data_IF_591119673708
#
_entry.id   IF_591119673708
#
_cell.length_a   1.000
_cell.length_b   1.000
_cell.length_c   1.000
_cell.angle_alpha   90.00
_cell.angle_beta   90.00
_cell.angle_gamma   90.00
#
_symmetry.space_group_name_H-M   'P 1'
#
loop_
_entity.id
_entity.type
_entity.pdbx_description
1 polymer ?
#
# COMPACT_ATOMS: atom_id res chain seq x y z
N UNK A 1 4.84 0.56 26.54
CA UNK A 1 4.99 0.74 26.07
C UNK A 1 4.87 0.57 24.83
N UNK A 2 5.01 0.23 24.67
CA UNK A 2 5.43 0.15 23.92
C UNK A 2 4.57 -0.23 22.86
N UNK A 3 4.58 -0.27 23.04
CA UNK A 3 3.92 -0.30 22.63
C UNK A 3 4.29 0.35 21.44
N UNK A 4 4.12 0.59 21.50
CA UNK A 4 4.35 0.97 20.96
C UNK A 4 5.08 0.83 20.14
N UNK A 5 5.43 0.73 20.78
CA UNK A 5 6.52 0.43 19.87
C UNK A 5 6.18 -0.09 18.74
N UNK A 6 5.44 -0.92 18.50
CA UNK A 6 4.86 -1.03 17.20
C UNK A 6 4.21 0.11 16.89
N UNK A 7 3.76 1.42 17.40
CA UNK A 7 3.05 1.91 17.91
C UNK A 7 2.83 2.43 16.00
N UNK A 8 3.54 1.99 14.81
CA UNK A 8 3.52 3.02 13.73
C UNK A 8 1.80 2.73 13.50
N UNK A 9 1.84 4.29 13.16
CA UNK A 9 0.28 4.66 12.55
C UNK A 9 0.39 4.75 11.69
N UNK A 10 0.31 3.65 10.64
CA UNK A 10 -0.01 4.03 8.98
C UNK A 10 -1.11 4.22 8.86
N UNK A 11 -1.21 5.00 7.56
CA UNK A 11 -2.77 5.62 7.27
C UNK A 11 -2.34 5.83 5.68
N UNK A 12 -3.20 5.13 5.07
CA UNK A 12 -3.35 5.35 3.24
C UNK A 12 -3.53 6.34 2.67
N UNK A 13 -3.46 6.59 2.01
CA UNK A 13 -3.97 7.92 1.26
C UNK A 13 -4.50 7.80 -0.21
N UNK A 14 -4.95 7.78 -0.91
CA UNK A 14 -5.10 7.31 -2.71
C UNK A 14 -4.74 8.86 -2.76
N UNK A 15 -4.60 9.20 -4.20
CA UNK A 15 -4.54 10.34 -4.75
C UNK A 15 -4.80 10.27 -6.10
N UNK A 16 -5.72 10.43 -7.22
CA UNK A 16 -5.63 11.09 -8.51
C UNK A 16 -5.63 11.82 -9.08
N UNK A 17 -4.65 12.21 -9.65
CA UNK A 17 -3.92 13.22 -10.97
C UNK A 17 -3.95 12.75 -11.96
N UNK A 18 -3.62 14.32 -13.01
CA UNK A 18 -3.83 13.67 -14.30
C UNK A 18 -2.47 15.15 -14.58
N UNK A 19 -1.65 14.88 -15.39
CA UNK A 19 -0.83 15.38 -16.22
C UNK A 19 0.70 14.57 -16.17
N UNK A 20 0.69 13.54 -16.17
CA UNK A 20 1.47 12.66 -17.11
C UNK A 20 3.11 13.10 -15.74
N UNK A 21 3.86 12.31 -16.36
CA UNK A 21 5.32 12.83 -15.70
C UNK A 21 5.08 13.60 -14.95
N UNK A 22 5.12 14.88 -15.28
CA UNK A 22 4.98 16.23 -14.72
C UNK A 22 3.95 16.59 -13.37
N UNK A 23 3.41 16.10 -13.37
CA UNK A 23 2.06 15.81 -12.48
C UNK A 23 2.45 15.08 -11.04
N UNK A 24 3.49 13.77 -11.71
CA UNK A 24 4.21 12.54 -10.71
C UNK A 24 5.23 13.46 -9.91
N UNK A 25 5.86 14.34 -10.58
CA UNK A 25 7.53 15.13 -9.79
C UNK A 25 6.65 15.96 -9.28
N UNK A 26 5.60 16.81 -9.43
CA UNK A 26 4.89 18.04 -8.46
C UNK A 26 4.61 17.34 -7.55
N UNK A 27 3.73 15.91 -7.23
CA UNK A 27 3.34 15.42 -6.35
C UNK A 27 4.92 15.35 -5.36
N UNK A 28 5.86 13.83 -5.55
CA UNK A 28 6.72 13.88 -5.20
C UNK A 28 7.70 14.61 -4.65
N UNK A 29 7.44 16.03 -5.18
CA UNK A 29 8.47 17.34 -4.96
C UNK A 29 7.67 17.51 -3.22
N UNK A 30 6.39 17.43 -3.23
CA UNK A 30 5.12 17.93 -2.27
C UNK A 30 5.66 17.05 -1.21
N UNK A 31 5.73 15.87 -1.99
CA UNK A 31 6.02 14.70 -0.39
C UNK A 31 7.16 15.63 0.44
N UNK A 32 8.41 15.22 -0.75
CA UNK A 32 9.79 15.55 -0.03
C UNK A 32 9.91 16.98 0.82
N UNK A 33 9.36 18.24 -0.04
CA UNK A 33 9.10 19.23 0.77
C UNK A 33 8.53 19.79 1.83
N UNK A 34 7.53 18.73 1.68
CA UNK A 34 6.74 18.93 3.37
C UNK A 34 7.18 18.25 4.19
N UNK A 35 8.32 17.35 4.00
CA UNK A 35 8.79 15.75 4.86
C UNK A 35 7.68 15.18 5.33
N UNK A 36 6.68 14.82 4.24
CA UNK A 36 5.98 13.61 4.61
C UNK A 36 5.98 12.24 4.93
N UNK A 37 5.80 11.51 5.85
CA UNK A 37 6.68 10.41 6.53
C UNK A 37 6.11 9.56 5.71
N UNK A 38 6.68 9.44 4.26
CA UNK A 38 5.90 7.94 3.12
C UNK A 38 6.48 6.81 3.58
N UNK A 39 5.93 5.63 3.78
CA UNK A 39 6.67 4.50 4.46
C UNK A 39 6.44 3.81 3.03
N UNK A 40 5.08 3.82 2.39
CA UNK A 40 5.41 3.49 0.73
C UNK A 40 4.55 4.26 -0.37
N UNK A 41 4.52 3.66 -1.52
CA UNK A 41 4.47 4.63 -2.52
C UNK A 41 4.21 3.49 -3.29
N UNK A 42 2.47 3.79 -4.48
CA UNK A 42 2.22 2.60 -5.58
C UNK A 42 1.83 3.72 -6.71
N UNK A 43 2.32 3.51 -7.65
CA UNK A 43 1.45 3.95 -8.69
C UNK A 43 0.71 3.13 -9.88
N UNK A 44 -0.22 3.43 -10.08
CA UNK A 44 -0.99 2.97 -10.92
C UNK A 44 -1.39 3.75 -12.37
N UNK A 45 -1.90 3.34 -13.34
CA UNK A 45 -2.79 3.83 -14.34
C UNK A 45 -4.62 3.80 -14.06
N UNK A 46 -5.02 5.10 -14.60
CA UNK A 46 -6.30 5.15 -14.37
C UNK A 46 -6.70 5.24 -15.97
N UNK A 47 -7.86 5.33 -15.89
CA UNK A 47 -8.64 5.58 -17.44
C UNK A 47 -8.58 7.02 -17.66
N UNK A 48 -8.45 8.05 -17.06
CA UNK A 48 -8.68 9.24 -16.99
C UNK A 48 -7.29 10.18 -16.51
N UNK A 49 -5.97 9.25 -15.79
CA UNK A 49 -4.79 9.79 -15.56
C UNK A 49 -4.38 8.62 -14.57
N UNK A 50 -3.51 9.39 -13.32
CA UNK A 50 -2.79 8.23 -12.25
C UNK A 50 -3.72 8.13 -11.34
N UNK A 51 -2.70 7.10 -10.65
CA UNK A 51 -3.42 6.83 -9.17
C UNK A 51 -2.12 6.51 -8.06
N UNK A 52 -2.07 7.12 -7.45
CA UNK A 52 -0.92 6.90 -6.55
C UNK A 52 -1.71 6.27 -5.11
N UNK A 53 -0.71 5.48 -4.66
CA UNK A 53 -1.58 5.01 -2.94
C UNK A 53 -0.35 5.13 -2.01
N UNK A 54 -0.19 6.23 -1.06
CA UNK A 54 0.97 6.98 -0.62
C UNK A 54 0.36 6.05 0.94
N UNK A 55 1.37 5.67 1.95
CA UNK A 55 1.44 5.12 2.76
C UNK A 55 2.47 5.97 4.02
N UNK A 56 1.50 6.80 4.78
CA UNK A 56 1.88 7.81 5.86
C UNK A 56 2.36 6.64 7.11
N UNK A 57 3.35 7.41 7.67
CA UNK A 57 3.86 6.59 9.07
C UNK A 57 3.49 7.96 10.05
N UNK A 58 2.27 8.00 10.57
CA UNK A 58 1.79 9.50 10.98
C UNK A 58 0.52 8.94 11.87
N UNK A 59 -0.14 10.02 12.53
CA UNK A 59 -1.53 10.09 13.36
C UNK A 59 -2.30 10.29 12.04
N UNK A 60 -3.35 9.79 12.26
CA UNK A 60 -4.89 10.59 11.38
C UNK A 60 -4.96 12.04 11.37
N UNK A 61 -4.73 12.47 12.72
CA UNK A 61 -4.73 14.14 12.22
C UNK A 61 -3.73 14.36 11.11
N UNK A 62 -2.76 14.00 11.45
CA UNK A 62 -1.35 14.63 10.30
C UNK A 62 -1.43 13.92 9.06
N UNK A 63 -2.08 13.02 8.96
CA UNK A 63 -2.77 12.08 7.67
C UNK A 63 -3.71 13.52 7.01
N UNK A 64 -5.12 13.86 7.68
CA UNK A 64 -5.82 14.81 7.33
C UNK A 64 -4.91 15.88 7.05
N UNK A 65 -4.20 16.77 7.57
CA UNK A 65 -3.59 17.74 7.07
C UNK A 65 -2.70 17.46 5.84
N UNK A 66 -1.91 16.18 5.44
CA UNK A 66 -1.02 16.14 4.90
C UNK A 66 -1.85 15.83 3.24
N UNK A 67 -3.37 15.22 3.68
CA UNK A 67 -4.35 15.18 2.33
C UNK A 67 -4.40 16.97 1.92
N UNK A 68 -4.73 17.22 2.89
CA UNK A 68 -5.19 18.73 2.38
C UNK A 68 -4.17 19.01 1.46
N UNK A 69 -2.83 19.63 1.85
CA UNK A 69 -1.72 19.98 1.06
C UNK A 69 -1.72 19.30 0.09
N UNK A 70 -1.78 18.06 -0.06
CA UNK A 70 -1.99 17.15 -1.48
C UNK A 70 -3.30 17.51 -2.49
N UNK A 71 -4.50 17.72 -1.58
CA UNK A 71 -5.41 18.64 -2.88
C UNK A 71 -4.82 19.31 -3.33
N UNK A 72 -4.64 20.55 -2.36
CA UNK A 72 -4.63 21.84 -3.10
C UNK A 72 -3.41 22.18 -4.41
N UNK A 73 -2.65 20.72 -4.53
CA UNK A 73 -2.00 20.69 -5.98
C UNK A 73 -3.32 20.63 -7.14
N UNK A 74 -2.79 21.67 -8.00
CA UNK A 74 -3.16 21.64 -9.10
C UNK A 74 -3.95 20.49 -9.86
N UNK A 75 -2.80 19.77 -10.21
CA UNK A 75 -3.00 18.53 -11.27
C UNK A 75 -3.89 17.46 -10.03
N UNK A 76 -4.06 17.41 -8.81
CA UNK A 76 -4.81 16.54 -8.40
C UNK A 76 -6.22 16.55 -8.33
N UNK A 77 -7.14 16.01 -8.72
CA UNK A 77 -8.63 15.59 -8.73
C UNK A 77 -9.17 14.96 -7.53
N UNK A 78 -8.49 14.19 -6.61
CA UNK A 78 -9.37 13.50 -5.38
C UNK A 78 -7.84 12.96 -4.36
N UNK A 79 -7.93 13.65 -3.37
CA UNK A 79 -7.04 12.51 -2.61
C UNK A 79 -7.95 12.03 -0.86
N UNK A 80 -7.64 11.33 -0.85
CA UNK A 80 -8.42 10.97 0.48
C UNK A 80 -8.16 9.61 0.94
N UNK A 81 -8.56 9.02 2.50
CA UNK A 81 -8.04 7.75 3.36
C UNK A 81 -8.55 6.20 2.47
N UNK A 82 -7.77 5.70 2.20
CA UNK A 82 -7.96 4.48 1.59
C UNK A 82 -7.86 3.03 2.52
N UNK A 83 -8.25 1.63 2.10
CA UNK A 83 -8.15 0.64 2.06
C UNK A 83 -7.23 0.23 2.01
N UNK A 84 -5.86 -0.30 2.31
CA UNK A 84 -4.94 -0.57 1.42
C UNK A 84 -4.61 -2.21 1.09
N UNK A 85 -4.89 -2.79 0.48
CA UNK A 85 -4.49 -3.96 -0.07
C UNK A 85 -3.03 -4.37 -0.65
N UNK A 86 -2.06 -5.56 0.02
CA UNK A 86 -0.91 -5.71 0.10
C UNK A 86 -0.96 -6.66 -1.31
N UNK A 87 0.53 -7.10 -1.74
CA UNK A 87 0.65 -8.37 -2.74
C UNK A 87 2.16 -8.78 -2.41
N UNK A 88 2.34 -9.94 -2.70
CA UNK A 88 3.63 -10.63 -1.81
C UNK A 88 3.98 -11.31 -3.06
N UNK A 89 5.36 -12.14 -3.66
CA UNK A 89 5.49 -12.60 -4.42
C UNK A 89 6.33 -13.28 -4.03
N UNK A 90 6.44 -14.71 -3.77
CA UNK A 90 6.97 -15.65 -2.66
C UNK A 90 7.70 -16.90 -3.36
N UNK A 91 8.92 -17.16 -3.22
CA UNK A 91 9.33 -18.71 -3.54
C UNK A 91 10.25 -19.45 -2.21
N UNK A 92 9.62 -20.31 -1.60
CA UNK A 92 9.96 -20.89 -0.62
C UNK A 92 9.20 -22.24 -0.79
N UNK A 93 10.47 -23.29 -0.32
CA UNK A 93 10.49 -24.46 -0.63
C UNK A 93 9.65 -25.52 0.59
N UNK A 94 8.93 -23.95 1.58
CA UNK A 94 8.42 -24.78 2.55
C UNK A 94 6.64 -25.12 2.19
N UNK A 95 6.26 -25.78 3.08
CA UNK A 95 4.61 -25.76 2.57
C UNK A 95 3.87 -24.79 3.06
N UNK A 96 3.33 -23.85 2.52
CA UNK A 96 2.70 -22.54 2.56
C UNK A 96 1.20 -22.76 2.76
N UNK A 97 1.00 -23.73 2.61
CA UNK A 97 -0.65 -23.91 3.09
C UNK A 97 -1.44 -23.63 4.36
N UNK A 98 -1.07 -24.01 5.11
CA UNK A 98 -1.37 -23.94 6.39
C UNK A 98 -0.84 -22.79 7.12
N UNK A 99 0.16 -22.22 6.68
CA UNK A 99 0.60 -20.35 7.46
C UNK A 99 -0.58 -20.12 6.59
N UNK A 100 -0.95 -20.11 5.05
CA UNK A 100 -1.56 -19.38 4.61
C UNK A 100 -3.02 -18.77 5.53
N UNK A 101 -3.73 -20.24 5.51
CA UNK A 101 -4.77 -20.41 6.31
C UNK A 101 -4.77 -20.06 7.56
N UNK A 102 -3.89 -20.22 8.47
CA UNK A 102 -3.69 -19.23 9.84
C UNK A 102 -4.24 -18.01 9.56
N UNK A 103 -3.19 -17.48 8.64
CA UNK A 103 -2.98 -15.90 8.48
C UNK A 103 -3.74 -15.70 7.59
N UNK A 104 -4.91 -16.04 6.88
CA UNK A 104 -6.25 -15.29 6.71
C UNK A 104 -5.85 -15.00 5.36
N UNK A 105 -4.19 -15.05 4.64
CA UNK A 105 -4.20 -14.50 3.25
C UNK A 105 -4.59 -15.10 2.15
N UNK A 106 -5.21 -14.39 1.38
CA UNK A 106 -5.68 -15.25 0.13
C UNK A 106 -3.88 -15.53 -1.25
N UNK A 107 -4.13 -16.74 -0.94
CA UNK A 107 -3.06 -17.01 -2.40
C UNK A 107 -2.85 -17.84 -3.83
N UNK A 108 -2.28 -17.65 -4.86
CA UNK A 108 -2.45 -18.28 -5.58
C UNK A 108 -1.28 -18.85 -5.91
N UNK A 109 -1.07 -19.80 -6.85
CA UNK A 109 0.11 -20.38 -7.01
C UNK A 109 0.74 -20.49 -8.82
N UNK A 110 1.73 -19.69 -8.97
CA UNK A 110 1.69 -19.67 -10.45
C UNK A 110 3.09 -19.74 -11.04
N UNK A 111 3.66 -21.03 -11.28
CA UNK A 111 5.00 -21.38 -11.87
C UNK A 111 5.67 -21.43 -11.26
N UNK A 112 5.84 -22.12 -9.50
CA UNK A 112 6.31 -21.85 -8.53
C UNK A 112 6.51 -20.92 -7.94
N UNK A 113 6.15 -19.77 -8.03
CA UNK A 113 5.63 -18.71 -7.40
C UNK A 113 4.50 -18.68 -6.45
N UNK A 114 4.46 -17.75 -5.08
CA UNK A 114 3.08 -18.26 -4.18
C UNK A 114 3.04 -16.52 -4.57
N UNK A 115 1.84 -16.38 -5.14
CA UNK A 115 1.06 -15.08 -4.82
C UNK A 115 0.40 -14.48 -3.56
N UNK A 116 0.67 -14.11 -2.82
CA UNK A 116 -0.59 -13.95 -1.56
C UNK A 116 -0.50 -12.43 -1.70
N UNK A 117 -2.05 -11.99 -1.68
CA UNK A 117 -2.64 -10.77 -1.21
C UNK A 117 -3.66 -10.72 -0.11
N UNK A 118 -3.59 -9.36 -0.09
CA UNK A 118 -4.89 -9.05 1.55
C UNK A 118 -4.06 -7.74 2.45
N UNK A 119 -4.77 -7.87 3.36
CA UNK A 119 -3.93 -6.70 4.11
C UNK A 119 -2.58 -6.59 4.80
N UNK A 120 -2.12 -5.39 4.53
CA UNK A 120 -1.18 -5.54 4.72
C UNK A 120 0.09 -6.36 6.13
N UNK A 121 -1.16 -6.09 7.10
CA UNK A 121 -0.78 -7.04 8.38
C UNK A 121 -0.67 -8.58 8.17
N UNK A 122 -1.76 -9.08 7.23
CA UNK A 122 -1.70 -10.53 6.80
C UNK A 122 -1.15 -10.40 5.83
N UNK A 123 -0.28 -10.42 5.41
CA UNK A 123 0.49 -10.56 4.33
C UNK A 123 2.04 -10.78 5.38
N UNK A 124 2.43 -9.94 6.28
CA UNK A 124 3.64 -9.61 7.37
C UNK A 124 3.17 -10.70 8.04
N UNK A 125 2.14 -11.10 8.46
CA UNK A 125 2.45 -12.55 9.59
C UNK A 125 2.11 -13.81 8.82
N UNK A 126 1.78 -13.69 7.00
CA UNK A 126 2.34 -14.99 6.48
C UNK A 126 3.81 -15.16 6.19
N UNK A 127 4.09 -14.20 5.95
CA UNK A 127 5.53 -13.76 5.68
C UNK A 127 6.63 -14.47 6.83
N UNK A 128 6.01 -13.59 8.20
CA UNK A 128 6.47 -14.46 9.52
C UNK A 128 6.23 -15.73 9.93
N UNK A 129 5.02 -16.37 9.47
CA UNK A 129 4.79 -18.03 9.67
C UNK A 129 5.78 -18.31 9.02
N UNK A 130 6.22 -18.17 7.79
CA UNK A 130 6.84 -18.92 6.78
C UNK A 130 8.21 -18.90 7.38
N UNK A 131 8.68 -17.77 7.86
CA UNK A 131 10.08 -17.24 8.31
C UNK A 131 11.24 -18.07 7.65
N UNK A 132 11.81 -19.24 7.65
CA UNK A 132 13.52 -19.53 7.33
C UNK A 132 13.00 -20.13 5.68
N UNK A 133 11.81 -20.29 5.50
CA UNK A 133 11.11 -21.56 4.48
C UNK A 133 11.01 -20.65 3.60
N UNK A 134 11.36 -18.84 3.48
CA UNK A 134 11.61 -18.03 2.49
C UNK A 134 12.85 -17.82 2.02
N UNK A 135 12.90 -18.22 0.27
CA UNK A 135 13.98 -17.94 -0.49
C UNK A 135 14.02 -16.82 -0.75
N UNK A 136 12.92 -16.55 -1.20
CA UNK A 136 12.73 -14.76 -2.13
C UNK A 136 11.49 -14.59 -1.33
N UNK A 137 11.41 -13.29 -1.26
CA UNK A 137 10.04 -12.31 -1.55
C UNK A 137 9.77 -11.04 -1.59
N UNK A 138 9.21 -10.62 -2.79
CA UNK A 138 8.79 -9.57 -3.21
C UNK A 138 7.65 -8.48 -2.50
N UNK A 139 7.70 -7.80 -2.02
CA UNK A 139 6.30 -7.25 -1.84
C UNK A 139 6.06 -5.68 -2.24
N UNK A 140 4.82 -5.84 -2.91
CA UNK A 140 4.68 -5.13 -3.98
C UNK A 140 3.31 -3.86 -3.22
N UNK A 141 3.00 -2.73 -2.72
CA UNK A 141 1.99 -2.09 -2.53
C UNK A 141 2.72 -1.30 -1.57
N UNK A 142 1.43 -0.46 -0.62
CA UNK A 142 0.05 -0.58 -0.65
C UNK A 142 -0.37 -0.21 -2.59
N UNK A 143 -1.38 -0.95 -2.31
CA UNK A 143 -2.24 -0.32 -3.19
C UNK A 143 -4.14 0.01 -2.68
N UNK A 144 -4.48 1.44 -2.94
CA UNK A 144 -5.07 1.70 -2.68
C UNK A 144 -6.77 0.95 -2.94
N UNK A 145 -7.33 0.40 -2.08
CA UNK A 145 -8.77 -1.11 -2.85
C UNK A 145 -9.91 -0.41 -3.68
N UNK A 146 -10.08 -0.60 -4.40
CA UNK A 146 -10.87 0.01 -5.12
C UNK A 146 -12.15 -0.32 -4.92
N UNK A 147 -12.95 0.84 -4.82
CA UNK A 147 -14.32 0.84 -4.14
C UNK A 147 -15.33 0.64 -4.65
N UNK A 148 -16.11 -0.05 -4.09
CA UNK A 148 -17.44 -0.93 -5.03
C UNK A 148 -18.69 0.29 -5.37
N UNK A 149 -18.74 0.94 -6.14
CA UNK A 149 -19.68 1.43 -6.06
C UNK A 149 -20.86 1.25 -6.63
N UNK A 150 -21.74 1.22 -5.22
CA UNK A 150 -23.05 1.18 -5.27
C UNK A 150 -24.15 1.19 -6.52
N UNK A 151 -25.10 0.29 -6.56
CA UNK A 151 -25.49 0.31 -7.75
C UNK A 151 -24.83 -0.02 -9.45
N UNK A 152 -23.60 -0.50 -9.01
CA UNK A 152 -22.30 -0.37 -10.30
C UNK A 152 -22.71 -2.31 -10.78
#
# INVERSE_FOLDING_TARGET
MPESATGVALNTIEVRFTGGMLALNRLLMTLQNKRMPVAGFTLGSDNDGMRATILLDCPPESALRYTALILALEDVSEAGPAEPIEMALIETSKDWREPAERSGIETHEDGGTVVASGEPQKVEAFLAALGDGVEDAVRLGPVARPEVRGGA
#
